data_IF_446375436235
#
_entry.id   IF_446375436235
#
_cell.length_a   1.000
_cell.length_b   1.000
_cell.length_c   1.000
_cell.angle_alpha   90.00
_cell.angle_beta   90.00
_cell.angle_gamma   90.00
#
_symmetry.space_group_name_H-M   'P 1'
#
loop_
_entity.id
_entity.type
_entity.pdbx_description
1 polymer ?
#
# COMPACT_ATOMS: atom_id res chain seq x y z
N UNK A 1 50.77 -42.44 -5.96
CA UNK A 1 49.82 -41.81 -6.24
C UNK A 1 50.51 -40.21 -6.73
N UNK A 2 50.30 -40.28 -8.65
CA UNK A 2 51.17 -38.90 -9.04
C UNK A 2 49.75 -37.57 -8.47
N UNK A 3 49.99 -37.01 -7.41
CA UNK A 3 49.22 -35.44 -7.45
C UNK A 3 49.07 -34.98 -9.16
N UNK A 4 47.95 -35.09 -10.23
CA UNK A 4 48.05 -34.50 -11.17
C UNK A 4 47.68 -33.10 -10.71
N UNK A 5 48.77 -32.03 -10.25
CA UNK A 5 48.30 -30.61 -10.73
C UNK A 5 47.99 -30.38 -11.22
N UNK A 6 46.56 -29.28 -11.87
CA UNK A 6 45.67 -29.16 -13.28
C UNK A 6 46.89 -27.79 -14.08
N UNK A 7 47.32 -27.78 -14.45
CA UNK A 7 47.68 -27.58 -15.83
C UNK A 7 47.19 -26.11 -15.67
N UNK A 8 46.01 -25.77 -15.77
CA UNK A 8 45.18 -24.87 -16.05
C UNK A 8 45.40 -23.72 -14.54
N UNK A 9 44.78 -24.39 -13.53
CA UNK A 9 45.74 -24.04 -12.19
C UNK A 9 46.94 -23.17 -12.02
N UNK A 10 47.93 -24.00 -12.87
CA UNK A 10 49.41 -23.00 -12.49
C UNK A 10 49.56 -21.93 -13.60
N UNK A 11 48.94 -21.81 -14.24
CA UNK A 11 48.91 -21.52 -15.83
C UNK A 11 47.86 -19.83 -14.85
N UNK A 12 46.58 -20.17 -14.34
CA UNK A 12 45.65 -18.72 -14.02
C UNK A 12 46.75 -18.22 -12.59
N UNK A 13 47.45 -18.61 -11.94
CA UNK A 13 47.94 -18.25 -10.78
C UNK A 13 49.60 -17.78 -10.90
N UNK A 14 49.95 -17.92 -12.65
CA UNK A 14 51.31 -17.02 -12.54
C UNK A 14 51.45 -16.17 -12.73
N UNK A 15 49.99 -15.54 -13.54
CA UNK A 15 49.87 -14.16 -13.61
C UNK A 15 48.69 -12.98 -13.14
N UNK A 16 49.37 -12.86 -11.53
CA UNK A 16 48.63 -12.74 -10.79
C UNK A 16 47.33 -11.58 -10.83
N UNK A 17 48.62 -10.10 -11.97
CA UNK A 17 47.85 -9.32 -11.73
C UNK A 17 46.44 -9.23 -13.00
N UNK A 18 46.72 -10.54 -14.00
CA UNK A 18 45.92 -10.81 -14.95
C UNK A 18 44.46 -11.59 -14.19
N UNK A 19 45.45 -12.26 -13.58
CA UNK A 19 44.03 -13.13 -12.40
C UNK A 19 43.02 -11.68 -11.48
N UNK A 20 43.95 -11.13 -10.84
CA UNK A 20 43.02 -10.27 -10.14
C UNK A 20 42.15 -9.20 -11.37
N UNK A 21 42.40 -8.68 -12.22
CA UNK A 21 41.41 -8.52 -13.10
C UNK A 21 40.23 -9.11 -13.66
N UNK A 22 41.23 -10.11 -14.05
CA UNK A 22 39.46 -11.21 -14.46
C UNK A 22 38.18 -11.19 -13.36
N UNK A 23 38.99 -11.91 -12.05
CA UNK A 23 38.30 -11.63 -11.20
C UNK A 23 36.97 -10.40 -10.27
N UNK A 24 38.13 -9.61 -10.41
CA UNK A 24 37.30 -8.29 -10.31
C UNK A 24 36.43 -7.73 -10.99
N UNK A 25 36.40 -8.10 -12.65
CA UNK A 25 35.25 -8.11 -13.49
C UNK A 25 34.38 -8.99 -13.22
N UNK A 26 34.89 -10.58 -12.94
CA UNK A 26 32.97 -11.09 -12.24
C UNK A 26 32.63 -10.84 -10.94
N UNK A 27 33.22 -10.26 -10.01
CA UNK A 27 33.10 -9.89 -8.82
C UNK A 27 32.50 -8.43 -9.02
N UNK A 28 32.37 -7.80 -9.87
CA UNK A 28 31.65 -6.32 -10.22
C UNK A 28 30.45 -6.74 -11.07
N UNK A 29 30.46 -7.99 -11.99
CA UNK A 29 29.57 -8.16 -12.63
C UNK A 29 28.56 -8.74 -11.76
N UNK A 30 28.58 -9.95 -10.81
CA UNK A 30 28.04 -10.78 -9.93
C UNK A 30 27.29 -9.34 -9.02
N UNK A 31 27.99 -8.60 -8.13
CA UNK A 31 27.59 -7.60 -7.67
C UNK A 31 26.65 -6.95 -8.10
N UNK A 32 26.66 -5.97 -8.91
CA UNK A 32 25.80 -5.80 -10.15
C UNK A 32 24.43 -6.45 -10.10
N UNK A 33 24.11 -8.23 -10.79
CA UNK A 33 22.76 -8.77 -10.91
C UNK A 33 22.56 -8.98 -9.41
N UNK A 34 23.19 -8.95 -8.16
CA UNK A 34 22.86 -9.17 -6.94
C UNK A 34 21.77 -7.95 -6.64
N UNK A 35 22.34 -7.21 -6.75
CA UNK A 35 22.19 -4.82 -6.53
C UNK A 35 20.65 -5.29 -7.39
N UNK A 36 20.79 -5.43 -8.74
CA UNK A 36 19.42 -5.30 -9.17
C UNK A 36 18.31 -6.76 -8.69
N UNK A 37 18.41 -7.65 -8.73
CA UNK A 37 17.90 -8.62 -7.96
C UNK A 37 17.01 -7.96 -6.60
N UNK A 38 17.78 -7.65 -5.72
CA UNK A 38 17.35 -7.14 -4.59
C UNK A 38 17.05 -5.89 -4.38
N UNK A 39 16.90 -4.76 -5.56
CA UNK A 39 15.90 -3.69 -5.62
C UNK A 39 14.71 -4.28 -6.28
N UNK A 40 14.82 -4.91 -7.50
CA UNK A 40 13.45 -5.68 -7.85
C UNK A 40 12.58 -5.97 -7.26
N UNK A 41 13.10 -6.82 -5.95
CA UNK A 41 12.88 -7.75 -5.30
C UNK A 41 11.44 -6.64 -3.79
N UNK A 42 12.98 -5.67 -3.65
CA UNK A 42 12.21 -4.45 -2.20
C UNK A 42 11.14 -3.10 -3.32
N UNK A 43 11.25 -3.25 -4.44
CA UNK A 43 10.37 -2.69 -5.20
C UNK A 43 8.92 -3.70 -5.66
N UNK A 44 9.30 -5.05 -5.67
CA UNK A 44 8.16 -5.85 -5.70
C UNK A 44 7.02 -5.86 -4.66
N UNK A 45 7.98 -6.45 -3.45
CA UNK A 45 7.41 -6.10 -1.78
C UNK A 45 6.72 -4.36 -1.22
N UNK A 46 7.32 -3.78 -1.79
CA UNK A 46 6.66 -2.28 -1.16
C UNK A 46 5.36 -1.81 -2.47
N UNK A 47 5.21 -2.28 -3.51
CA UNK A 47 4.54 -1.84 -3.95
C UNK A 47 2.76 -3.25 -3.83
N UNK A 48 3.18 -4.39 -3.18
CA UNK A 48 2.51 -5.67 -2.93
C UNK A 48 1.97 -5.53 -1.31
N UNK A 49 2.48 -4.80 -0.42
CA UNK A 49 2.10 -4.29 0.59
C UNK A 49 0.95 -4.32 0.74
N UNK A 50 0.53 -3.06 0.07
CA UNK A 50 -0.57 -2.36 0.66
C UNK A 50 -1.94 -2.99 0.12
N UNK A 51 -2.09 -3.94 -1.02
CA UNK A 51 -2.42 -4.88 -1.53
C UNK A 51 -3.33 -6.02 -0.93
N UNK A 52 -1.62 -6.83 -0.45
CA UNK A 52 -1.69 -8.03 0.56
C UNK A 52 -2.48 -7.51 2.03
N UNK A 53 -2.47 -6.70 2.60
CA UNK A 53 -3.25 -6.23 3.39
C UNK A 53 -4.94 -5.70 3.66
N UNK A 54 -4.84 -5.89 2.32
CA UNK A 54 -6.59 -5.74 2.10
C UNK A 54 -7.72 -6.81 3.16
N UNK A 55 -8.42 -7.02 3.70
CA UNK A 55 -9.26 -7.72 3.89
C UNK A 55 -10.42 -7.87 3.08
N UNK A 56 -10.87 -9.21 1.85
CA UNK A 56 -11.48 -9.32 0.82
C UNK A 56 -10.85 -10.14 0.16
N UNK A 57 -12.13 -10.65 -0.61
CA UNK A 57 -11.70 -12.27 -1.72
C UNK A 57 -11.82 -11.48 -2.79
N UNK A 58 -12.68 -10.30 -3.19
CA UNK A 58 -12.48 -10.33 -4.58
C UNK A 58 -12.38 -8.32 -4.50
N UNK A 59 -12.08 -7.80 -5.33
CA UNK A 59 -11.87 -6.49 -5.56
C UNK A 59 -11.85 -5.70 -6.73
N UNK A 60 -12.90 -4.20 -6.49
CA UNK A 60 -13.15 -3.56 -8.03
C UNK A 60 -13.06 -2.37 -7.75
N UNK A 61 -12.38 -2.43 -8.92
CA UNK A 61 -11.60 -0.73 -9.20
C UNK A 61 -12.31 0.22 -10.63
N UNK A 62 -12.03 1.66 -11.03
CA UNK A 62 -11.63 1.46 -11.97
C UNK A 62 -10.95 1.25 -13.23
N UNK A 63 -11.98 0.84 -14.33
CA UNK A 63 -11.29 0.12 -15.76
C UNK A 63 -9.68 1.07 -16.26
N UNK A 64 -10.13 2.58 -15.75
CA UNK A 64 -8.79 3.18 -16.20
C UNK A 64 -7.89 3.24 -14.96
N UNK A 65 -7.80 2.91 -14.03
CA UNK A 65 -7.03 2.90 -12.98
C UNK A 65 -5.61 2.06 -13.48
N UNK A 66 -4.74 2.47 -13.77
CA UNK A 66 -3.53 1.31 -13.69
C UNK A 66 -2.48 1.34 -12.58
N UNK A 67 -2.78 2.13 -11.84
CA UNK A 67 -1.81 2.16 -10.37
C UNK A 67 -2.45 2.94 -9.40
N UNK A 68 -1.72 3.01 -8.15
CA UNK A 68 -2.15 3.57 -7.03
C UNK A 68 -2.22 4.89 -6.90
N UNK A 69 -0.93 5.15 -7.63
CA UNK A 69 -0.77 6.59 -8.22
C UNK A 69 -1.71 7.54 -8.91
N UNK A 70 -2.63 7.03 -9.89
CA UNK A 70 -3.68 7.25 -10.90
C UNK A 70 -4.76 6.64 -10.36
N UNK A 71 -5.49 6.24 -9.29
CA UNK A 71 -6.84 6.04 -8.86
C UNK A 71 -8.16 6.67 -9.85
N UNK A 72 -8.88 6.18 -10.50
CA UNK A 72 -10.23 6.72 -11.15
C UNK A 72 -11.30 6.24 -10.38
N UNK A 73 -12.20 6.90 -9.59
CA UNK A 73 -13.15 6.71 -8.97
C UNK A 73 -14.10 6.27 -9.45
N UNK A 74 -15.22 5.37 -9.28
CA UNK A 74 -16.38 4.52 -9.68
C UNK A 74 -17.67 5.28 -8.66
N UNK A 75 -18.84 4.75 -9.30
CA UNK A 75 -20.12 4.85 -8.93
C UNK A 75 -19.95 3.41 -7.30
N UNK A 76 -20.22 3.77 -6.42
CA UNK A 76 -20.39 2.97 -4.90
C UNK A 76 -21.69 2.15 -5.40
N UNK A 77 -22.30 2.94 -6.15
CA UNK A 77 -23.73 2.06 -6.21
C UNK A 77 -23.13 0.39 -7.33
N UNK A 78 -22.19 0.85 -8.06
CA UNK A 78 -21.61 -0.72 -8.86
C UNK A 78 -21.07 -1.37 -7.78
N UNK A 79 -20.78 -1.60 -6.93
CA UNK A 79 -20.03 -1.75 -5.71
C UNK A 79 -21.52 -2.29 -4.88
N UNK A 80 -22.56 -1.77 -5.03
CA UNK A 80 -23.66 -2.05 -4.22
C UNK A 80 -24.26 -3.59 -4.92
N UNK A 81 -24.37 -3.77 -6.26
CA UNK A 81 -25.16 -4.60 -7.18
C UNK A 81 -24.50 -5.94 -6.52
N UNK A 82 -22.87 -6.06 -6.22
CA UNK A 82 -22.39 -7.64 -5.68
C UNK A 82 -22.86 -7.96 -4.75
N UNK A 83 -24.30 -7.32 -4.05
CA UNK A 83 -24.97 -7.70 -3.02
C UNK A 83 -26.33 -8.45 -3.35
N UNK A 84 -26.40 -8.34 -4.81
CA UNK A 84 -27.58 -9.47 -5.38
C UNK A 84 -27.02 -10.72 -5.56
N UNK A 85 -25.76 -11.26 -5.19
CA UNK A 85 -25.17 -12.34 -5.34
C UNK A 85 -25.44 -13.11 -3.86
N UNK A 86 -26.20 -14.34 -3.78
CA UNK A 86 -25.89 -14.97 -2.34
C UNK A 86 -24.70 -15.35 -1.99
N UNK A 87 -23.66 -15.72 -2.71
CA UNK A 87 -22.11 -15.75 -2.17
C UNK A 87 -21.55 -14.48 -1.38
N UNK A 88 -22.20 -13.53 -1.79
CA UNK A 88 -21.39 -12.04 -1.05
C UNK A 88 -22.02 -11.88 0.36
N UNK A 89 -20.46 -11.50 1.23
CA UNK A 89 -20.65 -11.21 2.58
C UNK A 89 -21.65 -10.04 2.47
N UNK A 90 -20.45 -9.29 2.30
CA UNK A 90 -20.74 -7.64 2.43
C UNK A 90 -19.58 -6.74 1.52
N UNK A 91 -19.92 -5.96 1.56
CA UNK A 91 -19.00 -4.61 0.21
C UNK A 91 -18.93 -3.33 1.24
N UNK A 92 -17.57 -2.87 0.89
CA UNK A 92 -16.99 -1.69 1.67
C UNK A 92 -16.42 -1.04 0.62
N UNK A 93 -16.19 0.31 0.37
CA UNK A 93 -15.99 1.30 -0.27
C UNK A 93 -14.54 1.78 0.25
N UNK A 94 -13.70 2.21 -0.14
CA UNK A 94 -12.24 2.99 -0.18
C UNK A 94 -12.29 4.21 -0.23
N UNK A 95 -11.96 5.20 -0.27
CA UNK A 95 -11.84 6.70 -0.35
C UNK A 95 -10.26 6.61 -0.30
N UNK A 96 -9.60 6.96 -1.63
CA UNK A 96 -7.91 7.05 -1.69
C UNK A 96 -7.91 8.32 -2.48
N UNK A 97 -6.60 8.82 -1.90
CA UNK A 97 -6.10 10.01 -2.89
C UNK A 97 -4.63 10.40 -2.13
N UNK A 98 -4.14 11.05 -2.84
CA UNK A 98 -2.97 11.93 -2.37
C UNK A 98 -3.42 13.19 -1.84
N UNK A 99 -2.66 13.91 -0.58
CA UNK A 99 -3.00 15.35 0.21
C UNK A 99 -1.34 15.64 0.67
N UNK A 100 -1.43 17.18 0.98
CA UNK A 100 -0.22 17.48 1.20
C UNK A 100 -0.54 17.07 3.09
N UNK A 101 0.46 16.64 3.60
CA UNK A 101 1.01 16.79 5.19
C UNK A 101 1.88 17.94 5.20
N UNK A 102 1.79 18.86 6.43
CA UNK A 102 2.49 20.13 6.66
C UNK A 102 3.45 19.42 8.27
N UNK A 103 4.84 19.40 7.88
CA UNK A 103 5.34 18.62 9.42
C UNK A 103 5.06 19.87 9.85
N UNK A 104 5.13 19.05 11.63
CA UNK A 104 4.44 20.25 12.55
C UNK A 104 5.66 21.06 13.10
N UNK A 105 7.05 20.66 13.01
CA UNK A 105 7.89 21.19 13.38
C UNK A 105 8.67 22.39 11.79
N UNK A 106 8.70 21.57 11.08
CA UNK A 106 9.70 22.21 9.92
C UNK A 106 8.30 23.99 8.91
N UNK A 107 7.02 23.15 9.31
CA UNK A 107 6.00 23.63 8.11
C UNK A 107 6.06 23.45 6.98
N UNK A 108 7.24 22.27 6.38
CA UNK A 108 7.33 21.87 5.08
C UNK A 108 6.14 21.17 4.90
N UNK A 109 5.39 21.58 3.41
CA UNK A 109 4.60 20.04 3.10
C UNK A 109 5.04 19.15 2.27
N UNK A 110 4.87 17.94 2.43
CA UNK A 110 4.99 16.38 2.03
C UNK A 110 3.62 15.84 1.14
N UNK A 111 3.83 15.34 0.40
CA UNK A 111 2.26 14.38 -0.14
C UNK A 111 2.22 13.37 0.72
N UNK A 112 1.27 13.07 1.11
CA UNK A 112 0.63 11.53 1.85
C UNK A 112 -0.49 10.85 1.53
N UNK A 113 -0.36 10.02 1.20
CA UNK A 113 -1.20 8.55 0.80
C UNK A 113 -2.31 8.59 2.02
N UNK A 114 -3.76 9.19 1.79
CA UNK A 114 -4.71 8.79 2.58
C UNK A 114 -5.61 7.74 2.00
N UNK A 115 -6.44 7.23 3.18
CA UNK A 115 -7.24 5.58 2.79
C UNK A 115 -8.49 6.22 3.75
N UNK A 116 -9.49 6.38 3.48
CA UNK A 116 -10.71 6.50 3.75
C UNK A 116 -11.37 5.86 3.98
N UNK A 117 -12.27 5.18 5.28
CA UNK A 117 -12.41 3.74 5.04
C UNK A 117 -13.80 3.56 6.23
N UNK A 118 -14.51 3.06 6.22
CA UNK A 118 -15.50 2.63 7.34
C UNK A 118 -14.95 1.98 8.54
N UNK A 119 -15.03 3.04 9.77
CA UNK A 119 -14.60 2.23 10.85
C UNK A 119 -15.09 0.98 12.06
N UNK A 120 -16.36 0.92 11.31
CA UNK A 120 -17.27 -0.59 12.11
C UNK A 120 -16.51 -1.76 11.17
N UNK A 121 -15.22 -1.56 10.32
CA UNK A 121 -14.97 -2.52 9.96
C UNK A 121 -13.82 -2.50 9.64
N UNK A 122 -12.66 -3.60 9.84
CA UNK A 122 -11.14 -4.26 9.55
C UNK A 122 -11.50 -4.24 8.36
N UNK A 123 -10.96 -2.95 7.48
CA UNK A 123 -10.02 -3.72 6.25
C UNK A 123 -9.30 -4.09 5.60
N UNK A 124 -8.06 -3.34 6.90
CA UNK A 124 -6.04 -3.39 6.48
C UNK A 124 -5.88 -4.76 7.55
N UNK A 125 -5.33 -5.40 6.81
CA UNK A 125 -4.42 -6.36 8.14
C UNK A 125 -3.48 -5.71 8.06
N UNK A 126 -2.87 -4.92 9.17
CA UNK A 126 -1.71 -3.72 9.45
C UNK A 126 -1.99 -4.07 11.19
N UNK A 127 -0.72 -3.96 11.27
CA UNK A 127 -0.61 -4.09 12.77
C UNK A 127 -0.77 -2.26 13.32
N UNK A 128 -1.88 -2.26 14.27
CA UNK A 128 -2.49 -1.17 14.57
C UNK A 128 -3.50 -0.42 14.46
N UNK A 129 -4.10 -0.59 13.16
CA UNK A 129 -5.40 -0.73 12.38
C UNK A 129 -6.63 -0.65 13.34
N UNK A 130 -6.59 -1.89 13.68
CA UNK A 130 -7.86 -2.64 14.42
C UNK A 130 -7.91 -2.23 15.62
N UNK A 131 -7.30 -1.70 16.56
CA UNK A 131 -7.27 -1.37 18.22
C UNK A 131 -7.24 -0.39 17.97
N UNK A 132 -6.78 0.63 17.01
CA UNK A 132 -7.66 2.44 16.47
C UNK A 132 -8.75 2.54 15.79
N UNK A 133 -9.31 1.39 15.06
CA UNK A 133 -10.63 1.99 14.51
C UNK A 133 -11.63 3.14 15.06
N UNK A 134 -11.89 2.12 16.36
CA UNK A 134 -12.79 3.43 16.77
C UNK A 134 -12.43 4.63 17.31
N UNK A 135 -11.36 5.09 17.58
CA UNK A 135 -10.65 6.29 17.25
C UNK A 135 -11.12 7.33 16.14
N UNK A 136 -11.43 7.04 15.19
CA UNK A 136 -11.22 7.14 13.47
C UNK A 136 -12.69 7.80 13.48
N UNK A 137 -13.51 7.73 14.71
CA UNK A 137 -14.79 7.68 14.52
C UNK A 137 -15.22 9.39 15.05
N UNK A 138 -13.62 9.57 15.77
CA UNK A 138 -13.79 11.05 16.03
C UNK A 138 -13.51 11.61 14.89
N UNK A 139 -14.25 12.93 14.88
CA UNK A 139 -13.58 14.40 13.87
C UNK A 139 -12.50 14.40 13.45
N UNK A 140 -11.60 14.35 12.66
CA UNK A 140 -10.27 15.00 12.31
C UNK A 140 -9.28 14.22 12.91
N UNK A 141 -9.63 13.12 13.04
CA UNK A 141 -8.94 11.92 13.62
C UNK A 141 -8.12 10.95 12.46
N UNK A 142 -6.78 10.94 12.67
CA UNK A 142 -5.83 10.09 11.74
C UNK A 142 -5.28 9.08 12.24
N UNK A 143 -5.18 8.17 11.61
CA UNK A 143 -3.86 6.90 11.94
C UNK A 143 -2.82 7.29 11.37
N UNK A 144 -1.50 7.34 12.22
CA UNK A 144 -0.65 7.82 11.26
C UNK A 144 0.49 6.60 10.95
N UNK A 145 0.75 6.04 9.72
CA UNK A 145 2.02 5.31 9.73
C UNK A 145 3.50 5.68 10.52
N UNK A 146 3.57 4.53 11.24
CA UNK A 146 4.95 4.80 11.94
C UNK A 146 6.34 4.41 11.23
N UNK A 147 6.40 3.84 9.99
CA UNK A 147 7.12 3.80 9.26
C UNK A 147 7.26 4.49 7.82
N UNK A 148 6.40 5.77 8.17
CA UNK A 148 6.25 6.84 6.99
C UNK A 148 7.99 7.47 7.48
N UNK A 149 8.61 8.19 5.91
CA UNK A 149 10.21 8.80 6.43
C UNK A 149 9.99 9.92 7.06
N UNK A 150 11.39 9.95 7.57
CA UNK A 150 11.32 10.75 8.79
C UNK A 150 11.10 12.65 8.70
N UNK A 151 10.96 12.59 7.77
CA UNK A 151 10.79 14.20 6.66
C UNK A 151 9.42 14.42 7.16
N UNK A 152 8.49 13.72 7.87
CA UNK A 152 7.08 14.10 7.55
C UNK A 152 7.24 14.73 9.30
N UNK A 153 7.93 14.97 9.79
CA UNK A 153 8.38 14.94 11.50
C UNK A 153 8.55 13.85 12.49
N UNK A 154 9.05 14.23 13.81
CA UNK A 154 8.74 13.26 14.72
C UNK A 154 7.31 12.89 15.17
N UNK A 155 6.55 12.37 14.53
CA UNK A 155 5.17 12.31 14.57
C UNK A 155 5.29 10.81 15.62
N UNK A 156 5.89 9.74 15.15
CA UNK A 156 6.29 8.53 16.51
C UNK A 156 6.40 8.61 17.59
N UNK A 157 7.70 9.61 17.62
CA UNK A 157 8.34 9.69 19.08
C UNK A 157 7.39 10.63 19.91
N UNK A 158 6.77 11.59 19.13
CA UNK A 158 5.97 12.66 19.81
C UNK A 158 4.37 11.87 20.58
N UNK A 159 4.15 10.77 19.58
CA UNK A 159 3.06 10.24 20.02
C UNK A 159 3.09 9.26 21.11
N UNK A 160 4.52 8.19 20.87
CA UNK A 160 5.12 7.44 22.00
C UNK A 160 5.32 8.10 23.34
N UNK A 161 5.42 9.16 23.09
CA UNK A 161 5.75 10.13 24.37
C UNK A 161 4.30 10.66 25.54
N UNK A 162 3.54 10.13 24.32
CA UNK A 162 1.97 10.69 25.07
C UNK A 162 1.89 12.49 24.76
N UNK A 163 2.34 12.83 23.89
CA UNK A 163 1.82 13.90 23.63
C UNK A 163 1.33 13.88 22.12
N UNK A 164 0.24 15.22 22.32
CA UNK A 164 -0.82 15.19 21.41
C UNK A 164 -0.32 15.51 20.35
N UNK A 165 -0.45 15.14 19.26
CA UNK A 165 0.47 15.25 17.76
C UNK A 165 -0.76 15.82 17.22
N UNK A 166 -0.68 17.05 16.54
CA UNK A 166 -1.61 17.59 15.05
C UNK A 166 -0.70 17.74 14.53
N UNK A 167 -1.35 18.16 12.82
CA UNK A 167 -0.68 18.18 11.83
C UNK A 167 -1.57 19.08 11.04
N UNK A 168 -1.04 19.73 10.18
CA UNK A 168 -2.30 20.35 8.81
C UNK A 168 -2.16 19.38 7.77
N UNK A 169 -3.33 18.83 7.42
CA UNK A 169 -3.52 17.95 5.74
C UNK A 169 -4.55 19.12 5.33
N UNK A 170 -4.12 19.17 4.41
CA UNK A 170 -4.93 19.76 2.77
C UNK A 170 -5.06 21.18 3.57
N UNK A 171 -4.67 22.01 4.30
CA UNK A 171 -5.49 23.20 5.07
C UNK A 171 -6.42 22.87 6.31
N UNK A 172 -6.47 21.30 6.68
CA UNK A 172 -7.47 20.97 8.00
C UNK A 172 -6.43 20.58 8.98
N UNK A 173 -6.55 21.12 9.82
CA UNK A 173 -5.85 20.38 11.37
C UNK A 173 -6.61 18.87 11.62
N UNK A 174 -5.52 18.12 11.52
CA UNK A 174 -6.09 16.84 12.40
C UNK A 174 -5.40 16.28 13.44
N UNK A 175 -5.82 15.63 14.18
CA UNK A 175 -5.13 15.02 15.56
C UNK A 175 -4.74 13.63 15.27
N UNK A 176 -3.72 13.03 15.18
CA UNK A 176 -3.03 11.90 15.16
C UNK A 176 -3.64 10.88 16.22
N UNK A 177 -4.36 10.10 16.20
CA UNK A 177 -5.20 8.92 17.11
C UNK A 177 -4.64 7.75 17.70
N UNK A 178 -3.89 7.35 16.83
CA UNK A 178 -2.78 6.18 17.16
C UNK A 178 -1.89 5.60 15.79
N UNK A 179 -1.21 4.85 15.88
CA UNK A 179 0.11 4.80 14.75
C UNK A 179 -0.61 3.21 14.32
N UNK A 180 -0.10 2.77 13.34
CA UNK A 180 -0.20 1.33 12.32
C UNK A 180 1.24 1.29 11.57
N UNK A 181 1.13 0.53 10.81
CA UNK A 181 2.61 0.39 10.19
C UNK A 181 2.28 -0.70 8.88
N UNK A 182 2.58 0.52 7.79
CA UNK A 182 2.48 -0.30 6.17
C UNK A 182 3.33 0.03 5.68
N UNK A 183 4.64 1.17 5.89
CA UNK A 183 5.88 1.79 5.55
C UNK A 183 5.57 2.18 4.14
N UNK A 184 7.05 2.92 3.63
CA UNK A 184 7.24 3.33 2.46
C UNK A 184 6.86 2.53 1.46
N UNK A 185 6.50 3.04 0.44
CA UNK A 185 6.38 2.19 -1.02
C UNK A 185 6.90 3.29 -2.26
N UNK A 186 7.08 2.26 -3.26
CA UNK A 186 7.53 3.79 -4.73
C UNK A 186 6.12 4.45 -4.60
N UNK A 187 5.05 4.14 -4.64
CA UNK A 187 4.05 5.36 -4.54
C UNK A 187 3.78 6.19 -3.37
N UNK A 188 4.53 6.45 -2.26
CA UNK A 188 3.94 6.98 -1.17
C UNK A 188 5.07 7.25 -0.18
N UNK A 189 5.61 8.04 0.22
CA UNK A 189 6.73 8.10 1.13
C UNK A 189 6.08 7.94 2.97
N UNK A 190 4.82 7.80 3.01
CA UNK A 190 3.84 7.87 4.27
C UNK A 190 2.32 8.03 3.82
N UNK A 191 1.63 7.93 4.80
CA UNK A 191 0.15 6.80 4.76
C UNK A 191 -0.29 7.37 5.57
N UNK A 192 -1.69 7.54 5.78
CA UNK A 192 -2.59 8.11 6.52
C UNK A 192 -3.62 6.84 6.86
N UNK A 193 -4.38 6.28 7.90
CA UNK A 193 -5.98 5.83 7.31
C UNK A 193 -6.79 6.84 8.23
N UNK A 194 -7.80 7.12 7.71
CA UNK A 194 -9.00 7.82 8.71
C UNK A 194 -10.31 6.96 8.37
N UNK A 195 -11.28 7.79 8.68
CA UNK A 195 -12.76 7.27 8.38
C UNK A 195 -12.77 8.01 7.18
N UNK A 196 -14.06 7.08 6.20
CA UNK A 196 -14.83 7.46 5.11
C UNK A 196 -15.09 9.20 5.20
N UNK A 197 -16.03 9.71 6.33
CA UNK A 197 -16.39 11.17 7.05
C UNK A 197 -15.52 11.84 6.88
N UNK A 198 -14.65 11.64 7.88
CA UNK A 198 -13.19 12.89 7.96
C UNK A 198 -12.28 12.16 6.64
N UNK A 199 -12.18 11.80 5.88
CA UNK A 199 -12.10 11.65 4.50
C UNK A 199 -12.47 13.03 3.63
N UNK A 200 -13.86 12.81 3.42
CA UNK A 200 -14.46 13.71 2.77
C UNK A 200 -14.64 15.12 3.22
N UNK A 201 -14.65 15.46 4.53
CA UNK A 201 -14.26 16.53 5.39
C UNK A 201 -13.08 17.01 4.50
N UNK A 202 -11.95 16.24 4.53
CA UNK A 202 -10.61 17.04 3.98
C UNK A 202 -10.80 17.04 2.40
N UNK A 203 -11.40 16.00 1.90
CA UNK A 203 -11.40 16.60 0.47
C UNK A 203 -12.76 16.67 0.23
N UNK A 204 -13.04 18.00 0.97
CA UNK A 204 -14.12 18.72 0.69
C UNK A 204 -14.99 19.04 -0.95
N UNK A 205 -14.52 18.86 -2.13
CA UNK A 205 -14.50 18.55 -3.39
C UNK A 205 -14.89 17.35 -3.93
N UNK A 206 -14.63 15.99 -3.07
CA UNK A 206 -14.78 14.82 -3.81
C UNK A 206 -16.20 14.85 -3.51
N UNK A 207 -17.18 14.07 -4.67
CA UNK A 207 -18.26 13.72 -4.90
C UNK A 207 -18.84 12.43 -3.39
N UNK A 208 -19.63 12.07 -2.74
CA UNK A 208 -19.92 11.62 -2.29
C UNK A 208 -20.53 10.16 -2.68
N UNK A 209 -20.02 8.87 -2.67
CA UNK A 209 -20.25 7.64 -3.30
C UNK A 209 -19.49 7.60 -4.72
N UNK A 210 -18.90 8.66 -4.47
CA UNK A 210 -17.65 7.93 -6.08
C UNK A 210 -16.31 7.70 -5.25
N UNK A 211 -16.21 6.24 -4.97
CA UNK A 211 -15.03 5.52 -4.51
C UNK A 211 -13.78 5.45 -5.46
N UNK A 212 -12.59 4.75 -4.63
CA UNK A 212 -11.41 4.45 -5.69
C UNK A 212 -11.27 2.88 -5.63
N UNK A 213 -12.17 2.34 -4.59
CA UNK A 213 -11.35 0.71 -4.60
C UNK A 213 -12.62 0.37 -3.87
N UNK A 214 -13.10 -0.69 -4.42
CA UNK A 214 -14.72 -1.50 -3.98
C UNK A 214 -13.92 -2.91 -3.09
N UNK A 215 -14.42 -3.44 -1.46
CA UNK A 215 -13.67 -4.41 -1.61
C UNK A 215 -14.97 -5.30 -0.93
N UNK A 216 -15.28 -6.56 -1.62
CA UNK A 216 -15.84 -7.65 -1.50
C UNK A 216 -15.16 -8.76 -0.49
N UNK A 217 -16.17 -8.82 0.66
CA UNK A 217 -15.67 -10.39 1.43
C UNK A 217 -17.05 -11.27 0.70
N UNK A 218 -16.61 -12.58 0.59
CA UNK A 218 -17.84 -13.56 0.36
C UNK A 218 -17.96 -14.39 1.91
N UNK A 219 -18.70 -15.10 1.61
CA UNK A 219 -19.22 -16.10 2.70
C UNK A 219 -18.02 -17.18 2.05
N UNK A 220 -18.35 -18.09 3.95
CA UNK A 220 -17.68 -19.21 3.90
C UNK A 220 -17.73 -20.29 2.69
N UNK A 221 -16.72 -20.89 1.82
CA UNK A 221 -16.65 -21.80 1.24
C UNK A 221 -16.76 -21.15 -0.23
N UNK A 222 -17.24 -20.17 -0.44
CA UNK A 222 -17.38 -19.18 -1.78
C UNK A 222 -16.17 -19.13 -2.81
N UNK A 223 -16.12 -19.47 -3.88
CA UNK A 223 -14.77 -19.60 -4.63
C UNK A 223 -14.99 -18.42 -5.38
N UNK A 224 -14.05 -17.53 -4.94
CA UNK A 224 -13.30 -15.96 -5.65
C UNK A 224 -13.46 -15.61 -6.76
N UNK A 225 -12.52 -16.85 -7.71
CA UNK A 225 -12.95 -16.81 -9.17
C UNK A 225 -14.04 -16.87 -9.74
N UNK A 226 -15.05 -17.65 -9.16
CA UNK A 226 -16.15 -17.90 -10.19
C UNK A 226 -17.10 -16.18 -9.37
N UNK A 227 -16.78 -15.86 -8.52
CA UNK A 227 -17.35 -15.01 -8.28
C UNK A 227 -17.26 -13.82 -9.07
N UNK A 228 -15.82 -13.41 -8.99
CA UNK A 228 -14.94 -12.21 -10.21
C UNK A 228 -15.40 -12.57 -11.41
N UNK A 229 -15.37 -14.09 -11.67
CA UNK A 229 -15.75 -13.89 -13.17
C UNK A 229 -17.19 -13.80 -13.64
N UNK A 230 -18.27 -13.92 -12.75
CA UNK A 230 -20.08 -13.49 -12.52
C UNK A 230 -20.20 -12.18 -12.69
N UNK A 231 -19.10 -11.69 -11.69
CA UNK A 231 -19.26 -10.03 -11.59
C UNK A 231 -18.76 -9.23 -12.82
N UNK A 232 -17.75 -9.85 -13.36
CA UNK A 232 -17.39 -9.16 -14.88
C UNK A 232 -18.35 -9.00 -16.29
N UNK A 233 -19.47 -10.21 -15.74
CA UNK A 233 -20.29 -10.32 -16.85
C UNK A 233 -21.30 -9.48 -16.01
N UNK A 234 -21.72 -8.96 -15.50
CA UNK A 234 -22.87 -8.54 -14.44
C UNK A 234 -22.71 -6.77 -14.70
N UNK A 235 -21.08 -6.49 -14.17
CA UNK A 235 -21.73 -5.47 -14.02
C UNK A 235 -20.69 -4.76 -15.43
N UNK A 236 -20.93 -3.05 -15.21
CA UNK A 236 -20.77 -2.41 -16.64
C UNK A 236 -18.63 -2.77 -16.95
N UNK A 237 -18.61 -2.01 -18.25
CA UNK A 237 -17.08 -2.30 -18.51
C UNK A 237 -16.02 -1.38 -18.21
N UNK A 238 -16.72 -0.16 -17.58
CA UNK A 238 -15.90 1.00 -16.39
C UNK A 238 -15.29 0.37 -15.50
N UNK A 239 -15.84 -0.87 -14.67
CA UNK A 239 -15.61 -1.42 -13.94
C UNK A 239 -14.66 -2.68 -14.32
N UNK A 240 -13.00 -2.60 -13.68
CA UNK A 240 -12.16 -3.58 -13.40
C UNK A 240 -12.55 -5.10 -11.83
N UNK A 241 -13.18 -6.10 -12.32
CA UNK A 241 -13.04 -7.10 -10.90
C UNK A 241 -12.14 -8.30 -11.06
N UNK A 242 -11.10 -7.68 -9.89
CA UNK A 242 -10.18 -8.90 -9.74
C UNK A 242 -10.16 -9.46 -8.10
N UNK A 243 -9.84 -10.98 -8.39
CA UNK A 243 -9.49 -11.23 -7.13
C UNK A 243 -8.34 -10.84 -6.71
N UNK A 244 -7.97 -11.21 -4.97
CA UNK A 244 -7.50 -10.74 -4.44
C UNK A 244 -5.72 -10.96 -4.81
N UNK A 245 -5.69 -11.90 -5.41
CA UNK A 245 -4.29 -12.40 -5.99
C UNK A 245 -3.96 -11.43 -7.48
N UNK A 246 -5.14 -11.59 -7.84
CA UNK A 246 -5.02 -10.73 -9.49
C UNK A 246 -4.70 -9.22 -8.94
N UNK A 247 -4.73 -8.19 -8.14
CA UNK A 247 -4.86 -7.14 -7.15
C UNK A 247 -3.63 -7.07 -6.74
#
# INVERSE_FOLDING_TARGET
>A
MAIKIPLSWLQLTREKTRLAVALSGIAFADILMFMQLGFRDALYYSNVRMHSSLVGDVILINSQSNAVLSMKTFSQRRLYKALDLPTVQSVHPIYLDYTSWRNPVTGRPRSILIFGINPEVNLFNLPGVEENLNKLKLPDVVLYDRSSRVEYGPITDNFNQGKIVTAEVRRRQVKVGGLFTLGASFGADGNLVTSDVNFLRIFNNRQRGLIDIGVIKLKPGADPMQVAQYLRSYLPTDINVLTKEEF
#
